data_IF_041475125740
#
_entry.id   IF_041475125740
#
_cell.length_a   1.000
_cell.length_b   1.000
_cell.length_c   1.000
_cell.angle_alpha   90.00
_cell.angle_beta   90.00
_cell.angle_gamma   90.00
#
_symmetry.space_group_name_H-M   'P 1'
#
loop_
_entity.id
_entity.type
_entity.pdbx_description
1 polymer ?
#
# COMPACT_ATOMS: atom_id res chain seq x y z
N UNK A 1 9.78 6.82 6.00
CA UNK A 1 9.63 6.43 4.71
C UNK A 1 10.33 6.82 4.09
N UNK A 2 11.31 6.16 2.85
CA UNK A 2 11.93 6.72 2.01
C UNK A 2 11.16 6.05 0.39
N UNK A 3 10.99 7.18 -0.34
CA UNK A 3 11.09 6.75 -1.56
C UNK A 3 11.93 8.05 -2.65
N UNK A 4 11.50 7.61 -3.79
CA UNK A 4 12.21 8.34 -5.28
C UNK A 4 10.73 9.07 -6.20
N UNK A 5 11.21 9.96 -7.15
CA UNK A 5 10.51 10.10 -8.33
C UNK A 5 11.64 10.40 -9.17
N UNK A 6 10.77 10.67 -10.36
CA UNK A 6 11.36 11.12 -11.77
C UNK A 6 12.01 12.76 -11.18
N UNK A 7 13.12 13.04 -11.98
CA UNK A 7 13.63 14.47 -11.77
C UNK A 7 12.76 15.73 -12.24
N UNK A 8 12.06 15.01 -13.37
CA UNK A 8 11.43 15.84 -14.02
C UNK A 8 9.63 15.68 -13.82
N UNK A 9 9.78 15.18 -12.60
CA UNK A 9 8.13 14.86 -12.13
C UNK A 9 7.85 16.69 -11.11
N UNK A 10 6.72 17.24 -11.67
CA UNK A 10 6.64 18.63 -11.26
C UNK A 10 6.25 18.25 -9.65
N UNK A 11 6.42 17.14 -8.86
CA UNK A 11 6.08 16.98 -7.38
C UNK A 11 7.27 17.30 -7.05
N UNK A 12 8.42 17.16 -7.57
CA UNK A 12 10.03 17.41 -7.03
C UNK A 12 9.86 19.39 -6.17
N UNK A 13 9.13 19.97 -6.76
CA UNK A 13 8.61 21.15 -6.53
C UNK A 13 8.27 21.35 -4.65
N UNK A 14 7.24 20.82 -4.99
CA UNK A 14 6.31 20.15 -4.07
C UNK A 14 7.24 20.14 -2.78
N UNK A 15 8.09 18.52 -3.14
CA UNK A 15 9.29 18.12 -2.21
C UNK A 15 9.84 18.89 -1.65
N UNK A 16 11.18 19.62 -2.48
CA UNK A 16 11.65 20.23 -2.45
C UNK A 16 11.41 21.55 -1.24
N UNK A 17 9.93 22.05 -1.36
CA UNK A 17 9.53 23.10 -0.29
C UNK A 17 8.96 22.20 1.09
N UNK A 18 9.48 21.08 1.33
CA UNK A 18 9.33 20.57 2.87
C UNK A 18 7.68 20.68 3.20
N UNK A 19 6.94 20.74 3.07
CA UNK A 19 5.59 20.81 3.16
C UNK A 19 4.75 19.45 3.74
N UNK A 20 3.82 20.00 4.73
CA UNK A 20 2.76 18.71 5.47
C UNK A 20 2.43 17.96 4.47
N UNK A 21 3.06 16.73 4.40
CA UNK A 21 2.01 15.62 3.08
C UNK A 21 1.58 14.40 3.71
N UNK A 22 0.92 13.75 3.07
CA UNK A 22 0.54 12.61 3.11
C UNK A 22 0.70 11.48 2.17
N UNK A 23 1.41 10.49 2.75
CA UNK A 23 1.47 8.96 1.60
C UNK A 23 0.18 8.63 2.27
N UNK A 24 -0.81 7.76 1.50
CA UNK A 24 -1.84 7.26 1.41
C UNK A 24 -1.55 5.87 0.81
N UNK A 25 -1.22 4.52 1.55
CA UNK A 25 -1.49 3.36 1.27
C UNK A 25 -2.76 3.04 1.16
N UNK A 26 -3.50 2.45 0.20
CA UNK A 26 -4.69 1.69 0.07
C UNK A 26 -4.52 0.09 -0.61
N UNK A 27 -5.57 -0.68 -0.57
CA UNK A 27 -5.22 -1.90 -0.81
C UNK A 27 -6.51 -1.50 -1.88
N UNK A 28 -7.38 -2.45 -3.24
CA UNK A 28 -8.08 -2.20 -4.01
C UNK A 28 -9.46 -2.56 -3.46
N UNK A 29 -9.76 -2.81 -2.34
CA UNK A 29 -10.75 -2.95 -1.93
C UNK A 29 -11.74 -4.43 -3.01
N UNK A 30 -12.97 -4.03 -2.50
CA UNK A 30 -14.52 -4.67 -2.99
C UNK A 30 -15.27 -4.17 -2.89
N UNK A 31 -15.88 -4.78 -3.60
CA UNK A 31 -18.01 -4.50 -3.90
C UNK A 31 -18.33 -5.52 -2.89
N UNK A 32 -19.24 -5.61 -1.61
CA UNK A 32 -19.34 -6.79 -0.82
C UNK A 32 -21.14 -6.25 -0.86
N UNK A 33 -21.77 -7.15 -1.25
CA UNK A 33 -22.99 -7.40 -1.49
C UNK A 33 -23.68 -8.13 -0.24
N UNK A 34 -24.85 -7.05 0.13
CA UNK A 34 -25.97 -7.50 1.22
C UNK A 34 -26.59 -8.98 0.89
N UNK A 35 -26.64 -8.96 -0.88
CA UNK A 35 -27.30 -10.39 -1.47
C UNK A 35 -26.71 -11.68 -0.74
N UNK A 36 -25.59 -11.47 -0.48
CA UNK A 36 -24.39 -12.77 -0.10
C UNK A 36 -25.02 -13.00 1.53
N UNK A 37 -25.78 -12.05 2.40
CA UNK A 37 -26.46 -12.32 3.65
C UNK A 37 -27.40 -13.63 3.59
N UNK A 38 -27.58 -14.12 4.81
CA UNK A 38 -28.68 -14.90 5.10
C UNK A 38 -30.03 -13.55 5.26
N UNK A 39 -30.75 -14.48 4.49
CA UNK A 39 -32.44 -13.74 4.22
C UNK A 39 -33.05 -13.81 5.84
N UNK A 40 -32.75 -14.63 6.93
CA UNK A 40 -33.16 -14.73 8.28
C UNK A 40 -32.53 -14.44 9.31
N UNK A 41 -32.99 -13.38 10.48
CA UNK A 41 -34.51 -13.04 10.66
C UNK A 41 -34.64 -11.88 9.36
N UNK A 42 -33.64 -11.43 8.98
CA UNK A 42 -33.75 -10.13 7.96
C UNK A 42 -32.39 -9.82 7.59
N UNK A 43 -32.20 -9.61 6.36
CA UNK A 43 -31.00 -8.51 5.97
C UNK A 43 -31.00 -7.05 6.12
N UNK A 44 -29.85 -6.75 7.50
CA UNK A 44 -30.05 -5.82 8.16
C UNK A 44 -28.39 -4.58 7.81
N UNK A 45 -27.60 -5.56 7.05
CA UNK A 45 -26.40 -5.09 6.56
C UNK A 45 -26.59 -4.40 5.82
N UNK A 46 -25.94 -3.32 4.86
CA UNK A 46 -26.36 -2.77 4.05
C UNK A 46 -25.52 -3.18 3.09
N UNK A 47 -25.33 -2.58 1.48
CA UNK A 47 -24.14 -3.19 0.71
C UNK A 47 -22.79 -2.16 0.61
N UNK A 48 -21.94 -2.55 0.31
CA UNK A 48 -21.05 -1.42 0.96
C UNK A 48 -19.53 -1.95 0.19
N UNK A 49 -18.09 -1.02 0.52
CA UNK A 49 -17.18 -0.86 0.00
C UNK A 49 -16.04 -1.36 0.56
N UNK A 50 -15.89 -2.56 0.49
CA UNK A 50 -14.79 -3.18 1.83
C UNK A 50 -13.29 -2.59 1.44
N UNK A 51 -12.33 -2.10 2.31
CA UNK A 51 -10.95 -1.46 1.96
C UNK A 51 -10.03 -1.78 3.23
N UNK A 52 -8.91 -1.35 2.83
CA UNK A 52 -7.83 -0.90 4.19
C UNK A 52 -7.20 0.11 3.46
N UNK A 53 -6.46 1.08 4.24
CA UNK A 53 -5.94 2.39 3.81
C UNK A 53 -5.05 2.90 5.11
N UNK A 54 -3.98 3.30 4.55
CA UNK A 54 -3.26 3.60 6.20
C UNK A 54 -2.60 5.50 5.22
N UNK A 55 -3.37 6.15 5.91
CA UNK A 55 -2.51 7.89 5.88
C UNK A 55 -1.16 7.72 6.44
N UNK A 56 -0.26 8.49 6.25
CA UNK A 56 1.20 8.28 6.58
C UNK A 56 1.18 9.99 6.36
N UNK A 57 1.45 10.88 7.47
CA UNK A 57 1.78 12.10 7.97
C UNK A 57 2.97 12.41 7.76
N UNK A 58 3.76 13.03 7.15
CA UNK A 58 4.98 13.84 7.58
C UNK A 58 5.32 14.71 6.69
N UNK A 59 6.28 15.13 6.58
CA UNK A 59 7.48 16.32 5.96
C UNK A 59 8.25 16.08 5.48
N UNK A 60 8.21 16.05 4.21
CA UNK A 60 9.23 14.90 3.17
C UNK A 60 10.96 16.13 2.83
N UNK A 61 11.80 15.12 2.95
CA UNK A 61 13.66 15.59 2.83
C UNK A 61 13.91 15.53 1.70
N UNK A 62 14.11 16.23 0.71
CA UNK A 62 15.44 15.46 -0.02
C UNK A 62 16.90 15.22 0.58
N UNK A 63 16.70 13.84 -0.19
CA UNK A 63 17.87 13.03 -0.23
C UNK A 63 18.91 13.33 -0.69
N UNK A 64 20.37 13.23 -0.21
CA UNK A 64 21.59 13.09 -0.53
C UNK A 64 21.38 12.01 -2.53
N UNK A 65 21.96 12.43 -3.04
CA UNK A 65 22.95 11.52 -4.13
C UNK A 65 23.22 9.96 -3.54
N UNK A 66 23.94 10.10 -2.53
CA UNK A 66 24.45 8.52 -1.84
C UNK A 66 23.49 7.81 -0.82
N UNK A 67 22.38 8.74 -0.31
CA UNK A 67 21.31 8.38 0.18
C UNK A 67 20.45 8.09 -0.92
N UNK A 68 19.78 8.65 -1.89
CA UNK A 68 19.12 7.94 -2.90
C UNK A 68 20.00 7.23 -3.43
N UNK A 69 20.99 6.86 -3.57
CA UNK A 69 21.63 5.67 -4.35
C UNK A 69 21.73 4.27 -3.27
N UNK A 70 21.86 4.57 -2.36
CA UNK A 70 21.70 3.69 -1.11
C UNK A 70 20.41 2.93 -1.33
N UNK A 71 19.11 4.24 -0.81
CA UNK A 71 17.49 3.92 -0.81
C UNK A 71 17.64 2.53 -2.00
N UNK A 72 17.85 3.09 -3.29
CA UNK A 72 17.58 2.46 -4.49
C UNK A 72 17.99 0.81 -4.12
N UNK A 73 19.58 0.68 -4.27
CA UNK A 73 19.77 -0.54 -3.73
C UNK A 73 19.01 -1.20 -2.75
N UNK A 74 18.62 -1.15 -1.85
CA UNK A 74 17.55 -2.08 -0.73
C UNK A 74 16.82 -2.04 -1.32
N UNK A 75 15.65 -0.81 -1.87
CA UNK A 75 14.51 -1.67 -2.59
C UNK A 75 14.83 -2.59 -3.96
N UNK A 76 15.65 -2.55 -4.85
CA UNK A 76 16.35 -3.81 -5.92
C UNK A 76 16.03 -5.09 -4.65
N UNK A 77 16.92 -4.86 -3.90
CA UNK A 77 17.46 -6.11 -3.33
C UNK A 77 16.43 -7.07 -2.24
N UNK A 78 14.85 -5.82 -1.61
CA UNK A 78 13.97 -6.05 -1.44
C UNK A 78 12.96 -6.65 -2.56
N UNK A 79 13.02 -6.12 -3.37
CA UNK A 79 12.05 -6.62 -4.50
C UNK A 79 12.47 -7.56 -5.56
N UNK A 80 13.34 -7.96 -5.49
CA UNK A 80 14.32 -9.20 -6.27
C UNK A 80 14.38 -10.52 -5.22
N UNK A 81 14.28 -10.63 -3.92
CA UNK A 81 14.40 -11.24 -2.60
C UNK A 81 13.10 -12.47 -3.16
N UNK A 82 14.54 -13.79 -3.48
CA UNK A 82 13.41 -15.18 -3.42
C UNK A 82 13.12 -15.44 -5.14
N UNK A 83 13.37 -14.50 -6.01
CA UNK A 83 13.20 -14.76 -7.82
C UNK A 83 14.13 -16.09 -7.81
N UNK A 84 14.24 -16.41 -9.29
CA UNK A 84 15.14 -17.63 -9.16
C UNK A 84 16.71 -17.02 -9.73
N UNK A 85 16.13 -15.93 -10.41
CA UNK A 85 17.75 -15.22 -10.90
C UNK A 85 17.61 -13.54 -10.66
N UNK A 86 18.23 -13.58 -9.78
CA UNK A 86 17.42 -12.24 -9.18
C UNK A 86 18.53 -10.91 -9.69
N UNK A 87 17.95 -10.08 -10.23
CA UNK A 87 18.70 -8.79 -10.68
C UNK A 87 19.51 -8.15 -9.33
N UNK A 88 20.62 -7.68 -10.14
CA UNK A 88 21.59 -7.32 -9.44
C UNK A 88 22.12 -5.55 -10.18
N UNK A 89 21.87 -4.53 -9.31
CA UNK A 89 22.14 -3.50 -9.09
C UNK A 89 23.87 -3.29 -10.03
N UNK A 90 24.88 -4.02 -9.76
CA UNK A 90 25.57 -4.26 -10.50
C UNK A 90 25.72 -4.56 -11.99
N UNK A 91 24.55 -5.31 -12.47
CA UNK A 91 24.43 -5.39 -13.75
C UNK A 91 24.05 -4.71 -14.60
N UNK A 92 23.78 -3.51 -14.47
CA UNK A 92 24.21 -1.97 -14.81
C UNK A 92 24.98 -1.94 -15.78
N UNK A 93 26.01 -2.61 -15.41
CA UNK A 93 27.64 -2.03 -15.84
C UNK A 93 28.52 -0.79 -15.38
N UNK A 94 29.73 -0.47 -15.68
CA UNK A 94 29.78 0.54 -15.16
C UNK A 94 29.35 2.30 -15.26
N UNK A 95 29.32 2.39 -14.42
CA UNK A 95 28.86 4.18 -14.66
C UNK A 95 27.31 4.00 -14.82
N UNK A 96 26.55 3.05 -14.62
CA UNK A 96 25.23 2.91 -15.54
C UNK A 96 24.07 3.06 -14.14
N UNK A 97 24.22 2.95 -12.70
CA UNK A 97 23.91 3.92 -11.85
C UNK A 97 23.77 5.15 -11.74
N UNK A 98 24.97 5.88 -12.31
CA UNK A 98 25.53 6.96 -12.01
C UNK A 98 24.86 7.92 -13.10
N UNK A 99 24.57 7.51 -14.22
CA UNK A 99 23.89 8.44 -15.46
C UNK A 99 21.85 8.49 -14.97
N UNK A 100 22.04 7.31 -13.96
CA UNK A 100 20.39 7.18 -13.98
C UNK A 100 20.03 8.02 -12.81
N UNK A 101 20.91 8.40 -11.37
CA UNK A 101 21.07 8.83 -10.23
C UNK A 101 20.59 10.50 -10.51
N UNK A 102 21.30 10.97 -11.66
CA UNK A 102 20.88 12.24 -12.25
C UNK A 102 19.36 12.46 -12.53
N UNK A 103 18.76 11.43 -12.94
CA UNK A 103 17.61 11.88 -13.51
C UNK A 103 16.62 11.40 -12.13
N UNK A 104 16.85 11.03 -10.95
CA UNK A 104 16.18 10.42 -9.88
C UNK A 104 16.06 11.57 -8.61
N UNK A 105 15.35 12.06 -7.84
CA UNK A 105 15.40 12.46 -7.19
C UNK A 105 14.88 11.59 -5.97
N UNK A 106 15.45 11.10 -4.72
CA UNK A 106 15.36 11.01 -3.65
C UNK A 106 14.80 11.68 -2.63
N UNK A 107 13.89 11.05 -2.02
CA UNK A 107 13.74 11.58 -0.49
C UNK A 107 13.02 10.90 0.45
N UNK A 108 12.97 11.19 2.17
CA UNK A 108 12.47 10.52 2.87
C UNK A 108 11.80 11.55 3.59
N UNK A 109 10.58 10.92 4.38
CA UNK A 109 9.42 11.27 4.98
C UNK A 109 9.08 10.52 6.55
N UNK A 110 9.99 11.33 7.45
CA UNK A 110 9.81 10.64 8.61
C UNK A 110 8.35 10.93 9.15
N UNK A 111 7.91 9.84 9.70
CA UNK A 111 6.42 9.58 10.17
C UNK A 111 6.26 10.65 11.10
N UNK A 112 5.22 11.02 11.11
CA UNK A 112 5.44 12.28 12.20
C UNK A 112 3.25 11.78 12.92
N UNK A 113 2.45 11.26 12.14
CA UNK A 113 1.62 10.00 12.51
C UNK A 113 0.99 9.66 11.61
N UNK A 114 0.61 8.41 11.73
CA UNK A 114 -0.35 7.41 10.42
C UNK A 114 -1.81 7.27 11.31
N UNK A 115 -2.63 7.09 11.04
CA UNK A 115 -4.04 6.97 10.48
C UNK A 115 -3.99 5.89 9.75
N UNK A 116 -5.14 4.71 10.37
CA UNK A 116 -5.27 3.57 9.62
C UNK A 116 -6.65 3.27 9.43
N UNK A 117 -7.37 2.28 8.76
CA UNK A 117 -8.87 1.99 8.78
C UNK A 117 -8.76 0.78 7.74
N UNK A 118 -9.32 0.14 8.92
CA UNK A 118 -10.19 -1.25 8.57
C UNK A 118 -11.45 -0.95 7.86
N UNK A 119 -12.50 -1.29 7.16
CA UNK A 119 -13.80 -0.88 6.42
C UNK A 119 -14.11 -2.24 5.84
N UNK A 120 -14.41 -3.28 7.43
CA UNK A 120 -14.36 -4.51 6.63
C UNK A 120 -15.49 -5.13 7.24
N UNK A 121 -16.47 -4.56 7.77
CA UNK A 121 -17.87 -4.72 8.46
C UNK A 121 -17.53 -5.59 9.86
N UNK A 122 -16.88 -5.06 10.42
CA UNK A 122 -16.25 -5.36 12.12
C UNK A 122 -17.51 -5.06 12.43
N UNK A 123 -18.74 -4.06 12.82
CA UNK A 123 -19.96 -4.52 13.22
C UNK A 123 -21.10 -4.82 12.67
N UNK A 124 -20.63 -5.91 12.09
CA UNK A 124 -21.67 -6.17 10.95
C UNK A 124 -21.91 -7.59 12.14
N UNK A 125 -23.28 -8.41 11.93
CA UNK A 125 -23.30 -9.72 12.17
C UNK A 125 -22.71 -10.70 11.93
N UNK A 126 -21.80 -11.60 12.85
CA UNK A 126 -21.11 -12.90 12.21
C UNK A 126 -21.64 -13.70 11.35
N UNK A 127 -22.91 -13.84 11.28
CA UNK A 127 -23.55 -14.72 10.17
C UNK A 127 -23.06 -14.07 8.69
N UNK A 128 -23.12 -12.50 8.75
CA UNK A 128 -23.39 -11.86 7.71
C UNK A 128 -21.66 -11.69 7.33
N UNK A 129 -20.95 -11.21 8.00
CA UNK A 129 -19.50 -11.63 7.79
C UNK A 129 -19.24 -12.86 7.14
N UNK A 130 -19.57 -14.16 8.14
CA UNK A 130 -19.45 -15.87 7.73
C UNK A 130 -19.74 -15.48 6.12
N UNK A 131 -20.77 -15.12 5.75
CA UNK A 131 -21.38 -15.53 4.03
C UNK A 131 -20.39 -14.81 3.13
N UNK A 132 -20.19 -13.46 4.13
CA UNK A 132 -18.92 -12.52 2.73
C UNK A 132 -17.74 -13.63 2.37
N UNK A 133 -17.49 -13.52 3.67
CA UNK A 133 -15.97 -14.50 3.81
C UNK A 133 -15.67 -15.78 2.50
N UNK A 134 -17.13 -16.36 2.56
CA UNK A 134 -17.23 -17.79 2.12
C UNK A 134 -17.40 -17.02 0.66
N UNK A 135 -18.03 -15.65 0.26
CA UNK A 135 -18.12 -15.15 -1.43
C UNK A 135 -17.05 -14.95 -1.54
N UNK A 136 -16.53 -14.09 -0.74
CA UNK A 136 -14.98 -13.64 -1.06
C UNK A 136 -13.93 -14.71 -1.64
N UNK A 137 -13.97 -16.28 -1.13
CA UNK A 137 -13.14 -17.14 -1.28
C UNK A 137 -13.71 -17.48 -2.72
N UNK A 138 -15.10 -17.48 -3.03
CA UNK A 138 -15.13 -18.07 -4.15
C UNK A 138 -15.08 -17.39 -4.99
N UNK A 139 -15.43 -15.64 -5.24
CA UNK A 139 -14.60 -15.33 -6.16
C UNK A 139 -13.15 -14.91 -6.03
N UNK A 140 -12.44 -16.08 -5.73
CA UNK A 140 -10.57 -15.51 -5.60
C UNK A 140 -10.23 -14.37 -4.79
N UNK A 141 -11.11 -13.64 -4.15
CA UNK A 141 -10.45 -12.40 -3.27
C UNK A 141 -9.54 -12.90 -2.08
N UNK A 142 -8.75 -13.81 -2.00
CA UNK A 142 -7.97 -14.42 -0.58
C UNK A 142 -8.03 -13.24 0.21
N UNK A 143 -6.92 -12.58 -0.08
CA UNK A 143 -6.77 -11.36 0.93
C UNK A 143 -7.69 -10.75 1.79
N UNK A 144 -8.47 -10.00 1.22
CA UNK A 144 -9.38 -9.42 1.38
C UNK A 144 -10.63 -10.41 2.79
N UNK A 145 -10.58 -11.80 2.02
CA UNK A 145 -11.32 -12.67 2.72
C UNK A 145 -10.98 -13.06 4.24
N UNK A 146 -9.63 -13.25 3.90
CA UNK A 146 -8.26 -13.50 4.77
C UNK A 146 -8.60 -12.33 6.14
N UNK A 147 -8.48 -10.81 5.50
CA UNK A 147 -8.35 -9.55 6.38
C UNK A 147 -10.01 -9.49 7.06
N UNK A 148 -11.02 -10.02 6.43
CA UNK A 148 -12.45 -9.80 6.78
C UNK A 148 -12.53 -11.04 8.03
N UNK A 149 -11.64 -12.22 8.08
CA UNK A 149 -11.69 -13.05 9.02
C UNK A 149 -10.78 -13.01 10.35
N UNK A 150 -9.66 -12.41 10.06
CA UNK A 150 -9.03 -11.87 11.19
C UNK A 150 -9.55 -10.37 11.85
N UNK A 151 -10.01 -9.23 11.13
CA UNK A 151 -10.55 -7.94 12.42
C UNK A 151 -12.36 -8.22 12.01
N UNK A 152 -12.67 -9.37 11.93
CA UNK A 152 -14.45 -9.35 11.93
C UNK A 152 -14.49 -10.01 13.06
N UNK A 153 -15.63 -9.98 14.42
CA UNK A 153 -15.89 -10.94 15.06
C UNK A 153 -16.60 -11.82 14.73
N UNK A 154 -16.15 -13.14 14.42
CA UNK A 154 -16.94 -14.35 13.54
C UNK A 154 -17.33 -15.21 14.97
#
# INVERSE_FOLDING_TARGET
MVSHVAASNDHVEFLKRGLPSIAILMDAGHYVSSSWYPGCPERDSAPTWSFMVAHIHGTPKILSEGATAKHLHELVKHMEKGRDNPWQMKELGPGGLERRLRNIVGYEMPIEKMEVKFKLGQDERAADMSAAIKKLHEEGREHLAEMMARHCKL
#
